data_IF_526621303868
#
_entry.id   IF_526621303868
#
_cell.length_a   1.000
_cell.length_b   1.000
_cell.length_c   1.000
_cell.angle_alpha   90.00
_cell.angle_beta   90.00
_cell.angle_gamma   90.00
#
_symmetry.space_group_name_H-M   'P 1'
#
loop_
_entity.id
_entity.type
_entity.pdbx_description
1 polymer ?
#
# COMPACT_ATOMS: atom_id res chain seq x y z
N UNK A 1 -19.92 2.14 -8.37
CA UNK A 1 -19.50 0.50 -8.41
C UNK A 1 -19.25 -0.13 -10.11
N UNK A 2 -17.49 -0.16 -9.18
CA UNK A 2 -16.89 -0.65 -10.92
C UNK A 2 -16.82 -1.91 -10.26
N UNK A 3 -17.43 -2.62 -12.06
CA UNK A 3 -17.28 -4.11 -12.40
C UNK A 3 -16.29 -4.12 -13.51
N UNK A 4 -15.20 -5.42 -13.38
CA UNK A 4 -14.75 -5.10 -14.74
C UNK A 4 -14.44 -6.46 -14.20
N UNK A 5 -13.82 -7.46 -15.70
CA UNK A 5 -14.52 -9.10 -15.99
C UNK A 5 -13.97 -9.89 -15.08
N UNK A 6 -14.34 -11.37 -15.44
CA UNK A 6 -13.67 -12.69 -14.02
C UNK A 6 -12.63 -13.10 -14.58
N UNK A 7 -11.70 -12.77 -14.09
CA UNK A 7 -10.36 -13.44 -13.75
C UNK A 7 -10.42 -14.50 -12.74
N UNK A 8 -10.27 -15.52 -13.11
CA UNK A 8 -9.92 -16.18 -11.47
C UNK A 8 -9.61 -16.15 -10.81
N UNK A 9 -9.81 -15.54 -9.56
CA UNK A 9 -9.12 -15.30 -8.53
C UNK A 9 -8.01 -14.01 -7.90
N UNK A 10 -8.47 -13.07 -7.56
CA UNK A 10 -8.21 -12.04 -7.51
C UNK A 10 -8.97 -11.42 -5.92
N UNK A 11 -9.53 -12.07 -5.54
CA UNK A 11 -10.67 -11.36 -4.25
C UNK A 11 -9.80 -10.18 -3.95
N UNK A 12 -8.88 -9.28 -4.33
CA UNK A 12 -8.39 -8.40 -3.28
C UNK A 12 -9.29 -7.50 -2.61
N UNK A 13 -9.60 -7.42 -1.79
CA UNK A 13 -10.99 -6.96 -0.51
C UNK A 13 -10.11 -5.26 -0.53
N UNK A 14 -10.50 -4.39 -1.16
CA UNK A 14 -10.01 -3.23 -1.49
C UNK A 14 -10.49 -2.08 0.14
N UNK A 15 -11.13 -2.99 0.58
CA UNK A 15 -11.29 -2.11 2.44
C UNK A 15 -9.76 -2.85 3.13
N UNK A 16 -9.85 -3.90 3.05
CA UNK A 16 -8.35 -4.68 3.64
C UNK A 16 -7.18 -3.80 3.39
N UNK A 17 -7.05 -3.22 2.09
CA UNK A 17 -5.89 -2.39 1.52
C UNK A 17 -5.43 -1.51 2.32
N UNK A 18 -6.08 -0.43 3.06
CA UNK A 18 -6.17 0.24 4.25
C UNK A 18 -5.64 0.22 5.54
N UNK A 19 -5.55 -0.98 5.70
CA UNK A 19 -4.83 -1.43 6.74
C UNK A 19 -3.73 -1.49 6.77
N UNK A 20 -2.79 -0.36 7.06
CA UNK A 20 -1.31 -0.16 7.26
C UNK A 20 -0.44 -0.48 8.16
N UNK A 21 -0.36 -2.18 7.79
CA UNK A 21 0.64 -2.75 8.87
C UNK A 21 2.36 -2.37 8.24
N UNK A 22 2.57 -1.44 8.25
CA UNK A 22 4.15 -1.04 7.98
C UNK A 22 4.50 -1.38 9.79
N UNK A 23 4.84 -2.10 10.03
CA UNK A 23 5.87 -2.27 11.36
C UNK A 23 6.69 -1.83 11.76
N UNK A 24 6.50 -0.57 12.53
CA UNK A 24 7.70 0.64 12.59
C UNK A 24 8.60 -0.11 13.90
N UNK A 25 8.67 -0.75 13.63
CA UNK A 25 9.66 -1.55 14.74
C UNK A 25 10.93 -1.13 15.37
N UNK A 26 11.58 0.19 14.26
CA UNK A 26 12.58 0.80 14.38
C UNK A 26 12.65 1.57 15.81
N UNK A 27 13.60 1.59 16.79
CA UNK A 27 13.80 2.94 17.46
C UNK A 27 14.36 4.02 17.30
N UNK A 28 13.75 5.43 16.53
CA UNK A 28 14.00 6.66 16.04
C UNK A 28 15.16 7.20 16.60
N UNK A 29 16.13 7.61 15.90
CA UNK A 29 16.79 8.33 16.50
C UNK A 29 16.85 9.10 16.94
N UNK A 30 17.80 10.27 17.61
CA UNK A 30 17.34 11.81 17.97
C UNK A 30 17.59 12.20 16.51
N UNK A 31 18.26 12.35 15.71
CA UNK A 31 17.95 12.78 14.28
C UNK A 31 16.76 12.98 13.35
N UNK A 32 16.45 11.48 13.95
CA UNK A 32 14.95 11.24 12.54
C UNK A 32 13.79 12.03 13.14
N UNK A 33 13.83 12.21 14.74
CA UNK A 33 12.98 12.74 15.49
C UNK A 33 12.85 14.47 15.25
N UNK A 34 13.82 14.93 15.11
CA UNK A 34 14.45 15.90 14.65
C UNK A 34 13.85 16.39 13.17
N UNK A 35 14.24 15.42 12.12
CA UNK A 35 13.61 15.63 10.85
C UNK A 35 12.17 15.47 10.35
N UNK A 36 11.56 14.49 11.50
CA UNK A 36 10.33 14.10 11.04
C UNK A 36 9.61 15.72 11.51
N UNK A 37 9.64 16.06 13.36
CA UNK A 37 9.20 17.58 13.46
C UNK A 37 9.85 18.70 12.85
N UNK A 38 10.74 18.85 11.92
CA UNK A 38 11.01 19.73 10.64
C UNK A 38 9.90 19.74 10.08
N UNK A 39 9.52 17.86 8.91
CA UNK A 39 8.81 18.23 7.83
C UNK A 39 7.13 18.43 8.50
N UNK A 40 6.87 18.10 9.92
CA UNK A 40 5.44 18.46 10.70
C UNK A 40 4.85 19.37 10.28
N UNK A 41 6.56 20.72 10.59
CA UNK A 41 5.94 22.57 11.15
C UNK A 41 6.12 23.01 9.54
N UNK A 42 7.19 22.76 8.82
CA UNK A 42 7.26 22.86 7.02
C UNK A 42 6.22 22.83 6.49
N UNK A 43 5.85 21.54 6.21
CA UNK A 43 4.49 20.84 5.28
C UNK A 43 3.04 21.59 5.71
N UNK A 44 3.03 21.81 6.60
CA UNK A 44 1.47 22.67 6.98
C UNK A 44 1.84 24.15 6.60
N UNK A 45 2.86 24.66 7.08
CA UNK A 45 3.45 25.73 6.89
C UNK A 45 3.00 26.51 4.80
N UNK A 46 4.01 25.80 4.28
CA UNK A 46 3.79 25.66 2.85
C UNK A 46 2.58 25.53 2.81
N UNK A 47 1.38 24.65 2.89
CA UNK A 47 0.22 24.15 2.51
C UNK A 47 -0.37 25.78 2.67
N UNK A 48 -0.04 26.65 3.46
CA UNK A 48 -0.84 27.86 3.72
C UNK A 48 -0.65 28.83 2.24
N UNK A 49 0.60 28.88 1.79
CA UNK A 49 1.00 29.32 1.06
C UNK A 49 0.72 28.86 -0.35
N UNK A 50 0.66 27.35 -0.76
CA UNK A 50 0.67 27.05 -2.26
C UNK A 50 -0.40 25.52 -1.62
N UNK A 51 -1.32 25.59 -2.39
CA UNK A 51 -2.56 24.27 -2.28
C UNK A 51 -1.89 22.87 -2.84
N UNK A 52 -0.89 22.88 -2.42
CA UNK A 52 0.23 21.72 -2.99
C UNK A 52 -0.08 20.63 -2.80
N UNK A 53 -1.19 20.05 -1.97
CA UNK A 53 -1.92 18.69 -1.99
C UNK A 53 -2.70 18.27 -3.22
N UNK A 54 -3.27 19.47 -3.97
CA UNK A 54 -4.01 19.00 -5.30
C UNK A 54 -3.11 18.62 -6.10
N UNK A 55 -2.03 18.98 -6.22
CA UNK A 55 -0.75 18.73 -7.29
C UNK A 55 -0.68 17.43 -7.15
N UNK A 56 -0.07 17.12 -5.61
CA UNK A 56 1.13 16.11 -5.42
C UNK A 56 0.36 14.72 -5.30
N UNK A 57 0.78 13.84 -6.21
CA UNK A 57 0.64 12.25 -6.18
C UNK A 57 1.60 11.56 -5.72
N UNK A 58 1.26 10.75 -4.66
CA UNK A 58 1.99 9.79 -3.71
C UNK A 58 2.20 8.07 -4.44
N UNK A 59 3.04 7.59 -4.55
CA UNK A 59 3.06 6.20 -4.42
C UNK A 59 3.13 5.73 -3.12
N UNK A 60 2.21 4.32 -3.62
CA UNK A 60 2.86 3.54 -2.21
C UNK A 60 3.27 1.66 -2.94
N UNK A 61 3.98 0.82 -2.17
CA UNK A 61 3.86 -0.20 -2.24
C UNK A 61 3.40 -1.14 -1.14
N UNK A 62 2.97 -2.05 -1.22
CA UNK A 62 2.38 -3.19 -0.17
C UNK A 62 2.75 -4.63 -0.61
N UNK A 63 3.27 -5.53 0.82
CA UNK A 63 3.00 -7.18 0.23
C UNK A 63 1.51 -7.40 0.42
N UNK A 64 0.99 -7.97 -0.20
CA UNK A 64 0.05 -8.31 0.05
C UNK A 64 0.11 -10.13 -0.07
N UNK A 65 -0.62 -10.75 0.97
CA UNK A 65 -0.85 -12.44 1.09
C UNK A 65 -1.36 -13.24 -0.27
N UNK A 66 -1.64 -14.11 -1.37
CA UNK A 66 -2.73 -14.59 -1.65
C UNK A 66 -3.65 -15.35 -0.80
N UNK A 67 -3.42 -15.87 0.27
CA UNK A 67 -3.63 -16.51 1.16
C UNK A 67 -4.10 -16.00 2.43
N UNK A 68 -4.44 -14.78 3.27
CA UNK A 68 -4.67 -14.06 4.12
C UNK A 68 -5.54 -15.50 5.36
N UNK A 69 -4.74 -15.62 6.00
CA UNK A 69 -5.16 -16.49 6.73
C UNK A 69 -5.22 -15.76 8.48
N UNK A 70 -6.42 -15.47 9.03
CA UNK A 70 -6.27 -14.43 10.68
C UNK A 70 -7.04 -15.58 11.35
N UNK A 71 -5.59 -15.12 12.26
CA UNK A 71 -6.36 -15.99 13.52
C UNK A 71 -7.39 -14.98 14.08
N UNK A 72 -8.36 -15.10 14.49
CA UNK A 72 -9.40 -14.61 14.60
C UNK A 72 -9.66 -15.05 16.88
N UNK A 73 -9.25 -13.78 17.87
CA UNK A 73 -9.29 -13.72 19.10
C UNK A 73 -10.62 -15.05 19.42
N UNK A 74 -10.66 -15.90 19.70
CA UNK A 74 -12.09 -16.32 20.54
C UNK A 74 -12.11 -16.37 21.64
N UNK A 75 -13.05 -15.66 22.02
CA UNK A 75 -13.27 -15.88 23.33
C UNK A 75 -14.03 -17.06 24.04
N UNK A 76 -12.93 -18.00 24.67
CA UNK A 76 -13.24 -19.56 25.26
C UNK A 76 -13.58 -19.43 26.76
N UNK A 77 -14.49 -20.23 27.64
CA UNK A 77 -14.70 -20.52 28.52
C UNK A 77 -13.01 -21.10 29.38
N UNK A 78 -12.51 -21.34 30.29
CA UNK A 78 -11.17 -21.79 30.92
C UNK A 78 -11.10 -23.25 31.10
N UNK A 79 -12.24 -23.68 30.45
CA UNK A 79 -12.35 -25.16 30.30
C UNK A 79 -12.70 -25.99 29.14
N UNK A 80 -12.28 -24.73 28.17
CA UNK A 80 -12.87 -25.58 26.60
C UNK A 80 -11.59 -25.25 26.06
N UNK A 81 -11.76 -26.37 25.26
CA UNK A 81 -10.54 -26.47 23.94
C UNK A 81 -10.60 -25.54 22.81
N UNK A 82 -10.21 -24.96 22.74
CA UNK A 82 -10.77 -24.12 20.93
C UNK A 82 -9.87 -24.95 20.04
N UNK A 83 -10.68 -24.56 18.85
CA UNK A 83 -10.86 -25.38 17.43
C UNK A 83 -9.57 -24.76 16.97
N UNK A 84 -8.74 -25.86 16.19
CA UNK A 84 -7.39 -25.08 15.54
C UNK A 84 -7.34 -24.63 14.10
N UNK A 85 -6.95 -22.97 14.80
CA UNK A 85 -7.07 -22.45 13.67
C UNK A 85 -5.76 -22.50 12.53
N UNK A 86 -6.42 -22.80 11.33
CA UNK A 86 -5.10 -22.54 10.88
C UNK A 86 -3.97 -21.63 10.72
N UNK A 87 -2.35 -22.17 10.52
CA UNK A 87 -1.34 -21.23 10.49
C UNK A 87 -1.41 -20.98 8.88
N UNK A 88 -0.60 -20.27 9.24
CA UNK A 88 -0.03 -19.69 7.66
C UNK A 88 1.19 -20.39 7.26
N UNK A 89 1.74 -21.09 6.37
CA UNK A 89 2.72 -21.92 6.05
C UNK A 89 4.04 -21.11 6.13
N UNK A 90 5.02 -21.77 6.40
CA UNK A 90 6.49 -20.65 6.10
C UNK A 90 6.96 -20.00 5.12
N UNK A 91 6.46 -20.37 4.03
CA UNK A 91 6.39 -19.45 2.56
C UNK A 91 5.16 -19.21 1.84
N UNK A 92 4.02 -18.33 2.87
CA UNK A 92 3.43 -17.55 2.11
C UNK A 92 3.52 -17.05 0.84
N UNK A 93 2.41 -17.26 -0.21
CA UNK A 93 2.15 -16.48 -1.40
C UNK A 93 2.02 -15.07 -1.28
N UNK A 94 3.01 -14.21 -1.66
CA UNK A 94 3.20 -13.02 -1.93
C UNK A 94 3.02 -12.09 -2.73
N UNK A 95 2.19 -11.57 -3.38
CA UNK A 95 2.39 -10.55 -4.50
C UNK A 95 2.34 -9.04 -3.67
N UNK A 96 3.22 -8.19 -4.66
CA UNK A 96 3.67 -6.84 -4.30
C UNK A 96 2.42 -6.24 -4.69
N UNK A 97 1.24 -4.72 -4.47
CA UNK A 97 0.48 -4.73 -5.29
C UNK A 97 1.08 -3.05 -4.84
N UNK A 98 1.09 -2.16 -5.96
CA UNK A 98 1.74 -0.75 -6.10
C UNK A 98 0.50 0.42 -6.30
N UNK A 99 0.34 1.24 -5.94
CA UNK A 99 -0.74 1.98 -5.29
C UNK A 99 -0.75 3.46 -5.84
N UNK A 100 -0.82 4.47 -6.91
CA UNK A 100 -0.48 5.83 -7.28
C UNK A 100 -1.83 6.09 -6.72
N UNK A 101 -1.78 7.42 -5.77
CA UNK A 101 -3.04 7.85 -4.83
C UNK A 101 -2.52 9.58 -5.30
N UNK A 102 -3.72 10.11 -5.46
CA UNK A 102 -4.37 11.67 -5.23
C UNK A 102 -4.82 11.77 -4.10
N UNK A 103 -5.28 13.05 -3.74
CA UNK A 103 -6.37 13.23 -2.90
C UNK A 103 -7.36 13.39 -3.41
N UNK A 104 -8.05 12.54 -4.33
CA UNK A 104 -9.60 12.30 -4.51
C UNK A 104 -9.31 10.92 -4.74
N UNK A 105 -8.29 10.24 -4.51
CA UNK A 105 -8.34 8.30 -4.32
C UNK A 105 -7.17 7.75 -5.20
N UNK A 106 -7.29 6.38 -5.24
CA UNK A 106 -6.61 5.47 -6.34
C UNK A 106 -6.72 5.80 -7.46
N UNK A 107 -5.43 6.22 -8.73
CA UNK A 107 -5.57 7.10 -9.85
C UNK A 107 -4.99 5.59 -10.44
N UNK A 108 -3.83 4.63 -10.35
CA UNK A 108 -3.61 3.33 -10.96
C UNK A 108 -3.19 2.57 -9.87
N UNK A 109 -3.33 1.26 -10.16
CA UNK A 109 -2.55 0.57 -9.26
C UNK A 109 -2.52 -0.67 -10.08
N UNK A 110 -1.12 -1.51 -9.63
CA UNK A 110 -0.45 -2.60 -10.58
C UNK A 110 0.08 -3.73 -9.34
N UNK A 111 -0.24 -5.08 -10.04
CA UNK A 111 0.13 -5.92 -9.27
C UNK A 111 1.39 -6.59 -10.05
N UNK A 112 2.47 -6.26 -9.33
CA UNK A 112 3.91 -6.60 -9.67
C UNK A 112 4.00 -8.52 -9.96
N UNK A 113 4.76 -9.00 -11.11
CA UNK A 113 4.93 -10.31 -10.83
C UNK A 113 5.05 -10.73 -9.56
N UNK A 114 5.07 -12.62 -8.97
CA UNK A 114 5.11 -12.94 -8.13
C UNK A 114 6.53 -13.67 -8.36
N UNK A 115 7.41 -13.78 -6.94
CA UNK A 115 8.77 -14.51 -7.41
C UNK A 115 10.21 -14.00 -7.98
N UNK A 116 9.28 -12.46 -8.12
CA UNK A 116 10.91 -11.31 -8.23
C UNK A 116 11.08 -10.71 -7.13
N UNK A 117 12.11 -10.66 -6.69
CA UNK A 117 13.03 -10.11 -5.39
C UNK A 117 12.99 -8.94 -6.45
N UNK A 118 12.28 -7.60 -5.59
CA UNK A 118 12.42 -6.17 -5.94
C UNK A 118 13.84 -5.84 -5.84
N UNK A 119 14.76 -5.59 -6.97
CA UNK A 119 15.75 -4.71 -6.80
C UNK A 119 15.29 -3.34 -7.42
N UNK A 120 16.54 -2.78 -6.55
CA UNK A 120 16.50 -0.90 -6.93
C UNK A 120 16.07 -1.06 -8.35
N UNK A 121 17.19 -1.58 -9.04
CA UNK A 121 16.95 -1.13 -10.62
C UNK A 121 15.33 -1.42 -11.13
N UNK A 122 14.63 -2.64 -10.58
CA UNK A 122 13.76 -2.71 -11.09
C UNK A 122 12.69 -2.04 -10.95
N UNK A 123 12.82 -1.51 -9.76
CA UNK A 123 11.95 -0.37 -8.92
C UNK A 123 11.90 1.11 -9.68
N UNK A 124 13.62 1.26 -10.08
CA UNK A 124 13.32 2.66 -10.75
C UNK A 124 12.54 2.57 -12.21
N UNK A 125 12.81 1.28 -13.06
CA UNK A 125 12.92 1.06 -14.21
C UNK A 125 11.24 1.39 -14.39
N UNK A 126 10.82 0.49 -12.94
CA UNK A 126 8.90 0.34 -12.96
C UNK A 126 8.54 1.99 -12.59
N UNK A 127 8.90 2.81 -11.76
CA UNK A 127 8.76 4.47 -11.75
C UNK A 127 8.67 4.84 -13.05
N UNK A 128 9.94 5.00 -13.27
CA UNK A 128 9.92 5.90 -15.13
C UNK A 128 9.07 5.52 -16.13
N UNK A 129 8.68 4.13 -16.10
CA UNK A 129 7.74 3.71 -16.60
C UNK A 129 6.28 4.32 -16.73
N UNK A 130 5.82 4.09 -15.47
CA UNK A 130 4.78 4.93 -14.93
C UNK A 130 5.00 5.90 -15.16
N UNK A 131 6.07 6.73 -14.36
CA UNK A 131 6.15 8.14 -14.59
C UNK A 131 5.75 8.77 -15.97
N UNK A 132 6.35 8.14 -17.04
CA UNK A 132 6.16 8.23 -18.51
C UNK A 132 4.40 7.96 -18.92
N UNK A 133 3.55 6.90 -18.10
CA UNK A 133 1.66 6.99 -18.69
C UNK A 133 1.66 7.84 -17.87
N UNK A 134 2.04 8.73 -17.31
CA UNK A 134 1.34 9.83 -16.61
C UNK A 134 2.01 10.94 -17.28
N UNK A 135 2.94 11.02 -18.16
CA UNK A 135 3.33 12.65 -18.42
C UNK A 135 2.75 12.29 -19.82
N UNK A 136 2.53 11.57 -20.20
CA UNK A 136 1.39 11.32 -21.75
C UNK A 136 -0.21 11.77 -20.98
N UNK A 137 -1.00 11.89 -20.09
CA UNK A 137 -1.44 11.86 -20.02
C UNK A 137 -1.70 13.37 -19.20
N UNK A 138 -2.20 14.78 -20.04
CA UNK A 138 -2.32 15.71 -19.02
C UNK A 138 -3.02 15.78 -18.14
N UNK A 139 -3.38 17.08 -17.41
CA UNK A 139 -4.23 17.20 -16.32
C UNK A 139 -5.38 16.56 -15.91
N UNK A 140 -6.23 16.35 -16.77
CA UNK A 140 -7.58 15.98 -17.22
C UNK A 140 -7.32 14.17 -16.52
N UNK A 141 -7.11 13.71 -15.49
CA UNK A 141 -8.20 12.58 -15.12
C UNK A 141 -9.10 12.23 -15.28
N UNK A 142 -9.62 11.98 -16.26
CA UNK A 142 -10.85 11.65 -16.96
C UNK A 142 -10.90 9.92 -16.29
N UNK A 143 -11.98 9.85 -15.68
CA UNK A 143 -12.61 8.21 -15.30
C UNK A 143 -11.79 7.51 -16.44
N UNK A 144 -11.30 5.72 -15.89
CA UNK A 144 -12.15 4.91 -16.14
C UNK A 144 -11.98 3.87 -14.86
#
# INVERSE_FOLDING_TARGET
MFTLPPSPIICVNWERFRSYHIVCDGDLTERDLHRRAEAAIELPSYRRIKNWMKSDSTVDGKWCLYVNIKCSPSWIDKDEQHEPQPKAGLHPLKVMISTWLDCNGIIYCEVLPHHIALTVDLYCQWLDGIAAKFAGKGPNYGMI
#
